data_IF_866522324033
#
_entry.id   IF_866522324033
#
_cell.length_a   1.000
_cell.length_b   1.000
_cell.length_c   1.000
_cell.angle_alpha   90.00
_cell.angle_beta   90.00
_cell.angle_gamma   90.00
#
_symmetry.space_group_name_H-M   'P 1'
#
loop_
_entity.id
_entity.type
_entity.pdbx_description
1 polymer ?
#
# COMPACT_ATOMS: atom_id res chain seq x y z
N UNK A 1 2.81 11.81 -21.23
CA UNK A 1 2.22 12.60 -20.19
C UNK A 1 3.09 13.02 -19.27
N UNK A 2 3.14 14.04 -18.55
CA UNK A 2 4.07 14.28 -17.29
C UNK A 2 3.00 13.98 -15.94
N UNK A 3 3.20 12.72 -15.27
CA UNK A 3 2.37 12.31 -14.27
C UNK A 3 3.00 11.85 -12.35
N UNK A 4 2.67 12.93 -11.60
CA UNK A 4 2.81 12.72 -10.18
C UNK A 4 1.84 11.68 -9.59
N UNK A 5 2.47 10.85 -9.26
CA UNK A 5 2.18 10.18 -8.02
C UNK A 5 2.76 10.36 -6.75
N UNK A 6 1.66 10.41 -5.67
CA UNK A 6 1.77 10.35 -4.34
C UNK A 6 1.05 9.64 -3.47
N UNK A 7 1.96 8.68 -2.49
CA UNK A 7 1.64 7.95 -1.58
C UNK A 7 2.12 7.91 -0.20
N UNK A 8 1.15 7.58 0.78
CA UNK A 8 1.40 7.72 2.11
C UNK A 8 2.08 6.85 2.95
N UNK A 9 3.08 6.10 2.26
CA UNK A 9 3.54 4.83 2.76
C UNK A 9 4.75 4.59 1.72
N UNK A 10 6.14 4.18 2.12
CA UNK A 10 7.16 3.93 1.41
C UNK A 10 6.77 2.82 0.22
N UNK A 11 7.29 2.76 -0.84
CA UNK A 11 7.05 1.54 -1.73
C UNK A 11 7.50 0.62 -1.53
N UNK A 12 8.15 0.35 -0.60
CA UNK A 12 8.29 -0.90 -0.61
C UNK A 12 7.49 -0.98 1.28
N UNK A 13 7.06 -2.58 1.45
CA UNK A 13 6.77 -2.96 2.68
C UNK A 13 4.85 -2.96 2.70
N UNK A 14 3.85 -2.07 1.46
CA UNK A 14 3.16 -2.07 2.02
C UNK A 14 2.22 -2.34 0.18
N UNK A 15 1.32 -2.82 0.60
CA UNK A 15 0.56 -2.63 -0.90
C UNK A 15 0.15 -1.74 -1.62
N UNK A 16 0.32 -0.40 -1.00
CA UNK A 16 -0.32 0.98 -2.03
C UNK A 16 0.94 1.26 -2.42
N UNK A 17 2.17 0.89 -1.69
CA UNK A 17 3.76 1.24 -2.12
C UNK A 17 3.64 0.32 -3.20
N UNK A 18 3.63 -1.03 -2.52
CA UNK A 18 3.94 -1.22 -4.57
C UNK A 18 3.28 -1.54 -5.44
N UNK A 19 2.01 -0.88 -5.24
CA UNK A 19 1.01 -0.53 -6.15
C UNK A 19 1.66 0.98 -7.28
N UNK A 20 2.29 1.93 -6.17
CA UNK A 20 2.99 2.74 -6.58
C UNK A 20 3.65 2.86 -7.23
N UNK A 21 4.50 2.07 -7.02
CA UNK A 21 5.90 2.01 -7.46
C UNK A 21 5.86 1.17 -9.30
N UNK A 22 4.45 -0.04 -9.10
CA UNK A 22 4.56 -0.80 -10.41
C UNK A 22 3.97 -0.05 -10.75
N UNK A 23 3.22 1.08 -10.52
CA UNK A 23 2.07 1.69 -11.89
C UNK A 23 3.12 2.99 -12.32
N UNK A 24 4.51 3.38 -11.37
CA UNK A 24 5.57 4.31 -11.87
C UNK A 24 6.34 3.93 -12.59
N UNK A 25 6.86 2.47 -12.66
CA UNK A 25 7.54 1.94 -14.27
C UNK A 25 7.10 1.48 -14.54
N UNK A 26 5.62 1.09 -15.13
CA UNK A 26 5.00 1.09 -16.23
C UNK A 26 4.55 2.06 -16.79
N UNK A 27 4.20 3.40 -15.98
CA UNK A 27 3.84 4.13 -17.11
C UNK A 27 5.26 4.82 -17.49
N UNK A 28 6.31 4.66 -17.14
CA UNK A 28 7.91 4.91 -17.59
C UNK A 28 7.82 4.26 -18.76
N UNK A 29 7.68 3.12 -18.84
CA UNK A 29 7.74 1.91 -20.07
C UNK A 29 6.86 2.54 -20.73
N UNK A 30 5.73 2.83 -20.71
CA UNK A 30 4.87 3.42 -21.90
C UNK A 30 5.06 5.33 -22.64
N UNK A 31 6.25 4.88 -21.88
CA UNK A 31 7.29 6.93 -22.18
C UNK A 31 6.26 8.21 -21.71
N UNK A 32 5.65 7.83 -20.40
CA UNK A 32 5.51 9.04 -19.64
C UNK A 32 6.75 9.04 -19.04
N UNK A 33 7.14 10.60 -18.51
CA UNK A 33 7.63 11.43 -17.42
C UNK A 33 6.74 11.03 -15.76
N UNK A 34 7.37 10.48 -15.04
CA UNK A 34 7.27 10.30 -13.85
C UNK A 34 7.51 10.69 -13.01
N UNK A 35 7.45 11.55 -11.85
CA UNK A 35 7.60 11.36 -10.45
C UNK A 35 6.96 11.05 -9.32
N UNK A 36 7.45 11.07 -8.45
CA UNK A 36 6.71 10.35 -6.68
C UNK A 36 7.16 10.70 -5.83
N UNK A 37 6.33 11.25 -5.05
CA UNK A 37 6.69 11.86 -3.90
C UNK A 37 5.99 10.44 -2.74
N UNK A 38 6.96 10.19 -1.42
CA UNK A 38 6.47 9.38 -0.43
C UNK A 38 7.18 9.30 0.41
N UNK A 39 6.83 8.88 2.04
CA UNK A 39 7.34 9.09 3.11
C UNK A 39 8.78 7.80 3.06
N UNK A 40 9.75 8.05 3.90
CA UNK A 40 11.05 6.76 3.78
C UNK A 40 11.50 7.07 5.05
N UNK A 41 12.15 6.40 6.04
CA UNK A 41 12.72 6.18 6.84
C UNK A 41 14.19 5.82 7.10
N UNK A 42 14.29 5.18 5.90
CA UNK A 42 15.77 4.51 5.50
C UNK A 42 16.37 4.15 4.35
N UNK A 43 17.44 3.40 3.82
CA UNK A 43 18.09 3.63 2.47
C UNK A 43 16.55 3.20 1.54
N UNK A 44 16.64 3.37 0.43
CA UNK A 44 15.90 3.00 -0.58
C UNK A 44 16.17 2.73 -2.76
N UNK A 45 15.61 1.73 -3.07
CA UNK A 45 16.38 2.02 -4.37
C UNK A 45 15.72 2.76 -5.06
N UNK A 46 16.47 3.20 -6.16
CA UNK A 46 16.33 4.67 -6.63
C UNK A 46 15.79 3.74 -8.34
N UNK A 47 14.60 4.28 -8.57
CA UNK A 47 13.70 3.21 -9.69
C UNK A 47 14.39 4.27 -11.32
N UNK A 48 14.55 3.39 -11.94
CA UNK A 48 15.53 4.10 -13.06
C UNK A 48 14.46 4.60 -14.19
N UNK A 49 14.98 6.15 -14.24
CA UNK A 49 14.32 7.14 -15.36
C UNK A 49 12.65 8.12 -14.29
N UNK A 50 12.70 7.35 -13.19
CA UNK A 50 11.43 8.34 -12.57
C UNK A 50 12.05 9.23 -11.51
N UNK A 51 11.91 10.47 -11.00
CA UNK A 51 11.98 11.30 -10.47
C UNK A 51 11.78 11.18 -8.97
N UNK A 52 12.08 11.06 -7.88
CA UNK A 52 12.11 10.36 -6.83
C UNK A 52 12.05 11.71 -5.49
N UNK A 53 10.99 12.07 -5.03
CA UNK A 53 11.00 12.81 -3.87
C UNK A 53 10.77 12.20 -2.55
N UNK A 54 11.61 11.78 -2.06
CA UNK A 54 11.40 11.10 -0.88
C UNK A 54 11.11 12.32 0.10
N UNK A 55 10.39 11.92 1.48
CA UNK A 55 10.07 12.83 2.75
C UNK A 55 10.52 11.94 3.82
N UNK A 56 11.86 12.29 4.40
CA UNK A 56 12.46 11.27 5.39
C UNK A 56 12.04 11.81 6.96
N UNK A 57 11.72 10.48 7.41
CA UNK A 57 11.75 10.35 8.74
C UNK A 57 12.41 9.52 9.72
N UNK A 58 12.48 10.16 10.80
CA UNK A 58 13.32 9.15 12.14
C UNK A 58 12.90 8.15 12.37
N UNK A 59 13.43 7.12 12.48
CA UNK A 59 13.26 6.22 13.46
C UNK A 59 13.69 6.02 15.31
N UNK A 60 14.45 7.09 15.18
CA UNK A 60 14.70 7.68 16.51
C UNK A 60 15.15 8.93 16.43
N UNK A 61 16.96 9.17 17.07
CA UNK A 61 17.27 10.27 16.81
C UNK A 61 17.47 10.81 15.50
N UNK A 62 16.81 12.04 14.93
CA UNK A 62 16.70 12.46 13.80
C UNK A 62 17.78 13.12 13.22
N UNK A 63 18.01 12.89 12.10
CA UNK A 63 19.32 13.55 11.33
C UNK A 63 18.56 15.12 10.69
N UNK A 64 19.80 15.98 10.53
CA UNK A 64 19.28 17.63 10.15
C UNK A 64 18.09 17.48 8.84
N UNK A 65 17.74 16.56 8.17
CA UNK A 65 16.82 16.83 6.89
C UNK A 65 15.61 15.62 6.94
N UNK A 66 15.32 15.33 8.15
CA UNK A 66 14.49 14.01 8.70
C UNK A 66 13.68 15.07 9.91
N UNK A 67 12.50 14.55 9.72
CA UNK A 67 10.88 15.19 10.52
C UNK A 67 11.45 14.02 11.59
N UNK A 68 11.72 14.52 13.28
CA UNK A 68 11.91 13.58 14.30
C UNK A 68 10.67 13.34 14.50
N UNK A 69 10.40 12.11 13.87
CA UNK A 69 9.16 11.22 14.34
C UNK A 69 8.88 10.17 13.18
N UNK A 70 8.68 9.16 13.40
CA UNK A 70 8.46 8.38 12.42
C UNK A 70 6.93 8.40 11.33
N UNK A 71 6.88 7.56 9.91
CA UNK A 71 5.80 8.14 9.47
C UNK A 71 4.71 7.45 10.13
N UNK A 72 3.28 8.51 9.86
CA UNK A 72 2.57 7.46 10.39
C UNK A 72 1.61 6.05 9.19
N UNK A 73 1.16 5.26 10.04
CA UNK A 73 0.57 4.38 9.26
C UNK A 73 -1.63 4.54 9.58
N UNK A 74 -2.37 3.55 9.05
CA UNK A 74 -3.34 3.63 9.08
C UNK A 74 -3.41 2.48 10.10
N UNK A 75 -2.94 1.03 9.55
CA UNK A 75 -2.94 0.24 10.84
C UNK A 75 -1.41 0.11 11.33
N UNK A 76 -0.48 -1.06 10.65
CA UNK A 76 0.81 -1.47 10.85
C UNK A 76 1.98 -1.06 9.09
N UNK A 77 2.74 -0.77 9.88
CA UNK A 77 3.83 -0.64 8.50
C UNK A 77 5.17 -1.72 8.86
N UNK A 78 6.02 -2.59 8.66
CA UNK A 78 7.13 -3.32 8.97
C UNK A 78 8.07 -2.44 9.19
N UNK A 79 7.94 -1.00 9.08
CA UNK A 79 9.47 0.22 9.49
C UNK A 79 8.74 1.01 10.39
N UNK A 80 7.43 1.22 11.06
CA UNK A 80 6.42 2.13 11.28
C UNK A 80 5.36 1.48 12.53
N UNK A 81 5.26 2.13 13.37
CA UNK A 81 4.43 1.70 14.44
C UNK A 81 3.55 2.77 14.43
N UNK A 82 3.32 3.72 14.27
CA UNK A 82 3.21 5.38 14.32
C UNK A 82 2.12 5.72 13.64
N UNK A 83 0.93 5.88 14.49
CA UNK A 83 -0.33 5.60 13.24
C UNK A 83 -0.63 6.92 13.27
N UNK A 84 -1.06 8.06 12.37
CA UNK A 84 -2.05 8.84 12.39
C UNK A 84 -2.53 9.42 13.72
N UNK A 85 -3.11 8.81 14.52
CA UNK A 85 -3.87 9.32 16.03
C UNK A 85 -2.88 9.84 17.08
N UNK A 86 -1.09 8.90 16.72
CA UNK A 86 0.00 9.03 17.39
C UNK A 86 0.44 10.97 17.04
N UNK A 87 0.00 10.94 15.69
CA UNK A 87 0.53 12.60 15.68
C UNK A 87 0.38 13.70 16.44
N UNK A 88 0.57 14.09 17.30
CA UNK A 88 0.24 15.63 17.79
C UNK A 88 0.06 16.43 16.73
N UNK A 89 -0.75 17.82 17.14
CA UNK A 89 -0.73 19.13 15.95
C UNK A 89 0.32 19.40 15.27
N UNK A 90 1.50 19.69 16.22
CA UNK A 90 2.72 19.94 16.21
C UNK A 90 3.57 19.12 14.76
N UNK A 91 3.28 17.78 15.33
CA UNK A 91 3.76 16.64 13.79
C UNK A 91 2.73 16.37 13.00
N UNK A 92 1.47 16.54 12.94
CA UNK A 92 0.83 16.83 11.92
C UNK A 92 1.06 18.02 11.28
N UNK A 93 1.30 19.49 11.67
CA UNK A 93 1.94 20.08 11.02
C UNK A 93 2.77 20.44 10.09
N UNK A 94 4.37 20.11 10.73
CA UNK A 94 5.42 19.35 10.14
C UNK A 94 5.03 18.28 9.16
N UNK A 95 4.56 17.50 8.94
CA UNK A 95 3.97 16.88 8.07
C UNK A 95 3.39 17.19 6.88
N UNK A 96 2.13 17.91 7.07
CA UNK A 96 2.18 18.93 6.04
C UNK A 96 2.75 19.57 5.05
N UNK A 97 3.92 20.22 6.21
CA UNK A 97 4.77 21.13 5.81
C UNK A 97 6.11 20.53 4.98
N UNK A 98 6.54 19.54 5.09
CA UNK A 98 7.38 18.53 4.48
C UNK A 98 6.88 18.18 3.21
N UNK A 99 5.54 17.29 3.67
CA UNK A 99 5.07 17.02 1.81
C UNK A 99 4.29 18.16 0.69
N UNK A 100 4.24 19.34 1.42
CA UNK A 100 4.11 20.51 0.33
C UNK A 100 5.10 20.92 0.27
N UNK A 101 6.62 20.98 0.64
CA UNK A 101 7.37 21.41 -0.02
C UNK A 101 7.77 20.33 -1.00
N UNK A 102 8.02 19.42 -0.86
CA UNK A 102 8.11 17.90 -2.00
C UNK A 102 6.96 17.99 -3.03
N UNK A 103 5.90 18.31 -2.65
CA UNK A 103 5.01 18.80 -3.72
C UNK A 103 5.30 19.86 -4.61
N UNK A 104 5.58 21.06 -3.98
CA UNK A 104 6.02 22.09 -4.84
C UNK A 104 7.66 22.34 -5.40
N UNK A 105 8.28 21.21 -5.01
CA UNK A 105 9.50 21.25 -5.53
C UNK A 105 9.13 20.01 -6.84
N UNK A 106 8.64 18.81 -6.73
CA UNK A 106 8.04 18.21 -7.94
C UNK A 106 7.20 18.88 -8.86
N UNK A 107 6.43 19.52 -8.54
CA UNK A 107 5.74 20.52 -9.55
C UNK A 107 6.32 21.42 -10.24
N UNK A 108 7.85 22.35 -9.54
CA UNK A 108 8.69 23.08 -10.62
C UNK A 108 9.53 22.23 -11.00
N UNK A 109 10.11 20.81 -10.97
CA UNK A 109 10.62 19.91 -11.65
C UNK A 109 10.16 19.32 -12.73
N UNK A 110 8.88 18.84 -12.68
CA UNK A 110 8.34 17.77 -13.61
C UNK A 110 6.96 18.57 -14.39
N UNK A 111 6.35 19.40 -13.99
CA UNK A 111 5.61 20.23 -14.38
C UNK A 111 4.07 19.11 -15.14
N UNK A 112 3.58 18.85 -13.99
CA UNK A 112 2.86 17.64 -14.33
C UNK A 112 1.94 17.95 -15.24
N UNK A 113 1.02 16.82 -15.74
CA UNK A 113 -0.27 17.20 -16.75
C UNK A 113 -1.57 16.71 -15.66
N UNK A 114 -0.87 16.00 -14.08
CA UNK A 114 -1.58 14.81 -13.45
C UNK A 114 -1.08 14.77 -12.53
N UNK A 115 -1.87 14.52 -11.26
CA UNK A 115 -1.67 13.97 -10.11
C UNK A 115 -2.83 12.72 -9.63
N UNK A 116 -1.80 11.91 -9.17
CA UNK A 116 -2.50 10.73 -9.09
C UNK A 116 -2.30 9.75 -7.41
N UNK A 117 -2.80 10.30 -6.56
CA UNK A 117 -2.67 9.97 -5.02
C UNK A 117 -3.24 8.92 -4.42
N UNK A 118 -2.33 8.42 -3.85
CA UNK A 118 -2.78 6.93 -3.20
C UNK A 118 -3.66 7.26 -1.74
N UNK A 119 -4.87 6.56 -1.50
CA UNK A 119 -5.40 6.98 -0.05
C UNK A 119 -5.93 8.50 -0.34
N UNK A 120 -7.37 8.46 -0.02
CA UNK A 120 -8.32 9.87 0.04
C UNK A 120 -7.84 10.15 1.74
N UNK A 121 -7.10 10.97 1.95
CA UNK A 121 -5.89 11.32 2.87
C UNK A 121 -5.65 12.98 2.83
N UNK A 122 -4.78 13.09 3.97
CA UNK A 122 -3.90 14.37 4.01
C UNK A 122 -3.15 14.88 3.02
N UNK A 123 -2.91 14.07 1.89
CA UNK A 123 -1.40 14.23 0.78
C UNK A 123 -2.74 14.09 -0.51
N UNK A 124 -3.53 13.82 -0.28
CA UNK A 124 -4.83 13.69 -1.34
C UNK A 124 -5.22 15.07 -1.44
N UNK A 125 -5.87 15.62 -0.41
CA UNK A 125 -6.14 16.73 0.09
C UNK A 125 -4.90 17.51 -0.17
N UNK A 126 -3.63 17.87 0.30
CA UNK A 126 -2.76 18.62 -0.32
C UNK A 126 -2.65 18.55 -2.29
N UNK A 127 -2.88 18.07 -2.52
CA UNK A 127 -2.78 17.59 -4.03
C UNK A 127 -4.01 18.30 -4.88
N UNK A 128 -5.07 17.80 -4.13
CA UNK A 128 -6.53 18.90 -4.43
C UNK A 128 -5.95 20.54 -4.49
N UNK A 129 -5.01 20.89 -3.52
CA UNK A 129 -4.78 22.61 -3.93
C UNK A 129 -4.14 22.86 -5.09
N UNK A 130 -3.56 21.91 -5.48
CA UNK A 130 -2.48 22.34 -6.46
C UNK A 130 -3.34 22.79 -8.12
N UNK A 131 -4.86 22.89 -8.72
CA UNK A 131 -5.21 23.32 -9.43
C UNK A 131 -4.95 22.70 -10.89
N UNK A 132 -4.43 21.20 -10.70
CA UNK A 132 -4.39 20.28 -11.57
C UNK A 132 -4.99 19.25 -11.77
N UNK A 133 -5.66 18.13 -12.76
CA UNK A 133 -6.60 17.32 -12.60
C UNK A 133 -5.76 15.89 -11.52
N UNK A 134 -6.91 15.57 -10.72
CA UNK A 134 -6.20 15.00 -9.42
C UNK A 134 -7.15 13.54 -9.78
N UNK A 135 -6.77 12.59 -9.46
CA UNK A 135 -7.52 10.99 -9.45
C UNK A 135 -6.73 10.57 -7.77
N UNK A 136 -7.88 9.73 -6.99
CA UNK A 136 -7.72 9.36 -6.50
C UNK A 136 -7.78 8.00 -6.30
N UNK A 137 -6.62 6.43 -5.94
CA UNK A 137 -7.15 5.51 -5.54
C UNK A 137 -7.24 5.17 -4.20
N UNK A 138 -8.31 4.43 -3.58
CA UNK A 138 -8.86 4.20 -2.61
C UNK A 138 -8.74 2.68 -2.28
N UNK A 139 -7.64 2.51 -1.15
CA UNK A 139 -7.32 0.86 -1.10
C UNK A 139 -8.15 0.28 0.19
N UNK A 140 -8.60 1.31 1.09
CA UNK A 140 -9.67 0.62 1.63
C UNK A 140 -9.07 1.19 3.61
N UNK A 141 -8.05 0.68 3.91
CA UNK A 141 -7.49 1.27 5.20
C UNK A 141 -7.50 2.71 5.58
N UNK A 142 -7.60 3.87 4.80
CA UNK A 142 -8.28 4.95 4.78
C UNK A 142 -9.23 5.26 4.80
N UNK A 143 -10.59 4.34 4.80
CA UNK A 143 -11.63 4.50 4.92
C UNK A 143 -12.20 3.58 6.34
N UNK A 144 -10.84 3.03 6.70
CA UNK A 144 -11.09 2.28 8.34
C UNK A 144 -10.93 3.49 9.03
N UNK A 145 -9.73 4.39 8.34
CA UNK A 145 -9.11 5.59 9.18
C UNK A 145 -9.94 6.79 9.41
N UNK A 146 -10.95 7.06 8.46
CA UNK A 146 -12.08 7.78 8.63
C UNK A 146 -12.88 7.36 9.90
N UNK A 147 -12.97 6.00 9.32
CA UNK A 147 -14.72 5.88 10.98
C UNK A 147 -13.62 5.81 12.12
N UNK A 148 -12.15 5.66 12.36
CA UNK A 148 -11.72 5.47 13.52
C UNK A 148 -11.22 6.76 14.29
N UNK A 149 -10.56 7.84 12.95
CA UNK A 149 -10.38 9.31 13.47
C UNK A 149 -11.12 10.26 12.73
N UNK A 150 -12.03 10.67 13.24
CA UNK A 150 -13.33 11.33 11.98
C UNK A 150 -12.58 12.57 12.17
N UNK A 151 -11.50 13.27 12.76
CA UNK A 151 -10.81 14.57 12.53
C UNK A 151 -9.83 14.19 11.09
N UNK A 152 -9.69 13.30 10.61
CA UNK A 152 -8.95 13.21 9.28
C UNK A 152 -10.42 13.15 8.02
N UNK A 153 -11.52 13.28 8.74
CA UNK A 153 -12.59 12.83 7.48
C UNK A 153 -12.48 13.61 6.82
N UNK A 154 -12.29 15.34 6.86
CA UNK A 154 -12.86 16.56 6.64
C UNK A 154 -11.37 16.39 5.80
N UNK A 155 -10.37 16.24 5.61
CA UNK A 155 -9.20 16.25 4.41
C UNK A 155 -9.42 14.97 3.25
N UNK A 156 -9.94 13.77 3.85
CA UNK A 156 -10.66 12.97 2.67
C UNK A 156 -11.74 13.58 1.67
N UNK A 157 -12.80 13.83 2.02
CA UNK A 157 -13.90 14.14 1.89
C UNK A 157 -13.02 15.67 0.78
N UNK A 158 -12.61 16.20 1.07
CA UNK A 158 -12.17 17.88 0.51
C UNK A 158 -11.05 17.24 -0.45
N UNK A 159 -10.04 15.96 -0.49
CA UNK A 159 -9.56 15.55 -1.35
C UNK A 159 -10.82 15.41 -2.47
N UNK A 160 -11.65 14.11 -2.16
CA UNK A 160 -12.54 13.62 -2.56
C UNK A 160 -13.73 14.21 -3.90
N UNK A 161 -13.65 15.61 -2.80
CA UNK A 161 -14.42 16.41 -3.78
C UNK A 161 -13.70 17.29 -4.76
N UNK A 162 -12.62 17.25 -4.87
CA UNK A 162 -11.52 17.91 -5.50
C UNK A 162 -10.92 17.57 -6.28
N UNK A 163 -11.61 16.05 -6.36
CA UNK A 163 -10.68 15.03 -7.56
C UNK A 163 -11.74 15.04 -8.98
N UNK A 164 -10.89 14.78 -10.27
CA UNK A 164 -12.10 14.38 -11.46
C UNK A 164 -12.17 12.99 -11.43
N UNK A 165 -11.52 11.99 -10.78
CA UNK A 165 -11.96 10.43 -10.33
C UNK A 165 -11.38 9.60 -9.22
N UNK A 166 -11.98 9.16 -9.08
CA UNK A 166 -11.92 7.99 -7.64
C UNK A 166 -11.97 6.12 -8.26
N UNK A 167 -10.93 6.04 -7.87
CA UNK A 167 -10.49 4.56 -8.38
C UNK A 167 -10.88 3.81 -7.38
N UNK A 168 -11.47 2.68 -7.17
CA UNK A 168 -11.73 1.56 -5.92
C UNK A 168 -11.14 0.09 -6.35
N UNK A 169 -10.72 -0.14 -5.50
CA UNK A 169 -10.05 -1.32 -6.15
C UNK A 169 -10.81 -2.75 -5.97
N UNK A 170 -11.61 -2.90 -5.79
CA UNK A 170 -12.85 -3.63 -4.93
C UNK A 170 -13.97 -3.59 -5.12
N UNK A 171 -15.21 -4.25 -5.32
CA UNK A 171 -16.42 -3.58 -5.20
C UNK A 171 -16.98 -3.58 -4.01
N UNK A 172 -16.49 -4.06 -2.98
CA UNK A 172 -16.18 -3.67 -1.31
C UNK A 172 -15.62 -2.10 -0.94
N UNK A 173 -14.79 -1.80 -1.64
CA UNK A 173 -13.93 -1.07 -1.09
C UNK A 173 -15.02 0.55 -1.98
N UNK A 174 -15.57 0.03 -3.06
CA UNK A 174 -16.36 0.86 -3.99
C UNK A 174 -17.36 1.15 -3.26
N UNK A 175 -18.28 -0.06 -2.71
CA UNK A 175 -19.55 0.34 -1.84
C UNK A 175 -19.27 1.19 -0.56
N UNK A 176 -18.08 0.94 0.38
CA UNK A 176 -17.86 1.30 1.27
C UNK A 176 -17.47 3.11 1.11
N UNK A 177 -16.66 3.07 -0.25
CA UNK A 177 -16.41 4.24 -0.30
C UNK A 177 -17.84 5.64 -0.46
N UNK A 178 -18.27 4.66 -1.54
CA UNK A 178 -19.72 5.49 -1.66
C UNK A 178 -20.40 5.62 -0.58
N UNK A 179 -20.66 4.83 0.55
CA UNK A 179 -21.41 5.24 1.65
C UNK A 179 -20.55 6.25 2.39
N UNK A 180 -19.75 6.58 2.33
CA UNK A 180 -18.34 7.33 3.26
C UNK A 180 -17.91 8.81 2.46
N UNK A 181 -18.13 8.74 1.00
CA UNK A 181 -18.03 9.77 -0.27
C UNK A 181 -19.24 10.06 -0.89
N UNK A 182 -20.46 10.38 -0.52
CA UNK A 182 -21.63 10.11 -1.75
C UNK A 182 -21.12 11.11 -2.81
N UNK A 183 -20.36 12.44 -2.48
CA UNK A 183 -19.73 12.98 -3.86
C UNK A 183 -18.98 12.53 -4.53
N UNK A 184 -18.61 11.13 -4.17
CA UNK A 184 -17.80 10.23 -5.34
C UNK A 184 -18.69 9.74 -6.20
N UNK A 185 -20.03 9.44 -6.36
CA UNK A 185 -20.71 8.90 -7.14
C UNK A 185 -20.86 9.06 -8.74
N UNK A 186 -20.54 10.25 -8.98
CA UNK A 186 -20.37 10.63 -10.70
C UNK A 186 -18.88 9.94 -11.15
N UNK A 187 -17.87 9.75 -10.20
CA UNK A 187 -16.47 9.34 -10.81
C UNK A 187 -16.13 8.76 -10.31
N UNK A 188 -16.57 7.93 -9.53
CA UNK A 188 -15.84 6.47 -8.33
C UNK A 188 -16.14 5.61 -10.26
N UNK A 189 -15.18 5.01 -10.09
CA UNK A 189 -14.98 3.78 -11.14
C UNK A 189 -14.26 2.39 -10.04
N UNK A 190 -14.49 1.20 -10.74
CA UNK A 190 -13.81 0.23 -10.42
C UNK A 190 -12.98 -0.13 -10.65
N UNK A 191 -11.89 -0.13 -10.45
CA UNK A 191 -10.20 -0.76 -11.10
C UNK A 191 -9.58 -1.88 -10.33
N UNK A 192 -10.00 -3.25 -10.31
CA UNK A 192 -9.50 -4.35 -9.35
C UNK A 192 -7.45 -3.84 -9.48
N UNK A 193 -6.75 -4.11 -8.77
CA UNK A 193 -5.46 -4.37 -9.07
C UNK A 193 -5.07 -5.35 -10.03
N UNK A 194 -4.03 -5.27 -10.93
CA UNK A 194 -3.27 -5.73 -11.47
C UNK A 194 -2.44 -6.43 -10.72
N UNK A 195 -1.16 -7.58 -11.37
CA UNK A 195 -0.41 -8.36 -11.15
C UNK A 195 0.79 -8.05 -12.31
N UNK A 196 2.26 -8.05 -11.67
CA UNK A 196 3.16 -8.11 -13.02
C UNK A 196 2.98 -9.43 -13.78
N UNK A 197 2.89 -9.87 -15.01
CA UNK A 197 2.80 -10.84 -15.20
C UNK A 197 4.15 -11.37 -15.86
N UNK A 198 5.14 -10.41 -15.50
CA UNK A 198 7.10 -11.28 -16.12
C UNK A 198 7.39 -11.84 -14.65
N UNK A 199 6.41 -11.58 -13.57
CA UNK A 199 6.65 -11.90 -12.68
C UNK A 199 6.00 -13.46 -11.62
N UNK A 200 4.28 -13.32 -12.26
CA UNK A 200 3.51 -14.28 -11.64
C UNK A 200 2.68 -14.72 -13.22
N UNK A 201 3.84 -15.84 -13.26
CA UNK A 201 3.12 -16.46 -14.50
C UNK A 201 2.84 -17.85 -14.09
N UNK A 202 2.18 -18.63 -14.72
CA UNK A 202 1.90 -20.16 -14.76
C UNK A 202 2.97 -20.48 -15.53
N UNK A 203 3.72 -21.77 -14.56
CA UNK A 203 5.06 -22.89 -14.68
C UNK A 203 4.31 -24.33 -14.54
N UNK A 204 4.57 -24.85 -15.29
CA UNK A 204 4.61 -26.05 -14.57
C UNK A 204 5.85 -26.49 -14.07
N UNK A 205 5.79 -26.89 -12.19
CA UNK A 205 7.04 -27.24 -12.07
C UNK A 205 6.42 -28.42 -11.22
N UNK A 206 7.29 -29.55 -11.30
CA UNK A 206 6.70 -30.74 -10.38
C UNK A 206 7.53 -30.24 -8.65
N UNK A 207 6.15 -30.89 -8.36
CA UNK A 207 5.67 -30.64 -6.61
C UNK A 207 7.40 -30.98 -5.82
N UNK A 208 7.73 -31.88 -5.94
CA UNK A 208 8.55 -32.61 -5.06
C UNK A 208 9.98 -31.88 -5.15
N UNK A 209 10.58 -31.52 -6.69
CA UNK A 209 11.28 -30.70 -7.02
C UNK A 209 11.29 -29.29 -6.20
N UNK A 210 9.91 -28.54 -6.57
CA UNK A 210 10.00 -27.57 -5.81
C UNK A 210 9.91 -27.51 -4.27
N UNK A 211 9.56 -28.52 -3.43
CA UNK A 211 9.08 -28.58 -2.22
C UNK A 211 11.17 -28.92 -1.68
N UNK A 212 11.82 -29.69 -2.28
CA UNK A 212 13.69 -29.68 -1.88
C UNK A 212 13.85 -28.13 -2.10
N UNK A 213 13.46 -27.96 -3.41
CA UNK A 213 14.35 -26.33 -3.14
C UNK A 213 13.41 -25.17 -2.13
N UNK A 214 12.98 -25.76 -1.21
CA UNK A 214 12.08 -24.72 -0.23
C UNK A 214 12.95 -25.33 0.64
N UNK A 215 13.82 -26.43 0.81
CA UNK A 215 14.40 -27.19 2.05
C UNK A 215 12.59 -27.90 2.62
N UNK A 216 11.99 -28.71 2.19
CA UNK A 216 10.74 -28.90 2.40
C UNK A 216 10.31 -30.59 2.30
N UNK A 217 9.85 -31.11 2.89
CA UNK A 217 9.63 -32.77 2.41
C UNK A 217 8.01 -32.67 1.72
N UNK A 218 8.09 -33.41 0.71
CA UNK A 218 6.54 -33.54 0.05
C UNK A 218 6.18 -34.90 -0.06
N UNK A 219 5.11 -35.37 0.40
CA UNK A 219 4.71 -36.72 0.40
C UNK A 219 2.90 -37.56 -0.74
N UNK A 220 2.59 -36.35 -0.78
CA UNK A 220 0.85 -35.94 -2.07
C UNK A 220 0.78 -35.27 -1.09
N UNK A 221 0.99 -34.18 0.24
CA UNK A 221 -0.14 -34.13 1.00
C UNK A 221 -0.67 -32.99 0.27
N UNK A 222 -1.95 -32.28 0.91
CA UNK A 222 -2.65 -30.97 0.16
C UNK A 222 -2.08 -29.89 0.73
N UNK A 223 -1.86 -28.83 -0.08
CA UNK A 223 -0.94 -27.76 0.47
C UNK A 223 -1.86 -26.39 0.19
N UNK A 224 -1.92 -25.67 1.16
CA UNK A 224 -2.72 -24.88 2.14
C UNK A 224 -1.69 -23.71 1.52
N UNK A 225 -2.01 -22.50 0.72
CA UNK A 225 -0.89 -21.50 1.19
C UNK A 225 -1.58 -20.55 1.83
N UNK A 226 -0.97 -19.69 2.67
CA UNK A 226 -1.96 -18.15 3.19
C UNK A 226 -0.06 -17.35 3.00
N UNK A 227 -0.55 -16.16 2.21
CA UNK A 227 0.40 -14.83 1.86
C UNK A 227 -0.54 -13.91 2.31
N UNK A 228 0.90 -13.00 3.22
CA UNK A 228 0.07 -12.04 3.62
C UNK A 228 0.81 -11.48 4.79
N UNK A 229 0.39 -10.49 5.70
CA UNK A 229 1.36 -10.12 6.73
C UNK A 229 0.03 -10.94 8.33
N UNK A 230 0.95 -11.02 9.18
CA UNK A 230 0.68 -11.97 10.15
C UNK A 230 0.02 -10.94 11.75
N UNK A 231 -1.09 -10.44 10.68
CA UNK A 231 -2.51 -9.91 11.28
C UNK A 231 -3.46 -10.35 11.94
N UNK A 232 -4.52 -10.23 12.74
CA UNK A 232 -5.44 -10.59 13.07
C UNK A 232 -6.75 -10.64 11.79
N UNK A 233 -7.06 -9.35 11.36
CA UNK A 233 -7.64 -9.14 10.25
C UNK A 233 -7.06 -9.90 9.09
N UNK A 234 -6.25 -10.26 9.11
CA UNK A 234 -6.02 -11.39 7.49
C UNK A 234 -6.13 -12.88 7.58
N UNK A 235 -6.37 -13.09 9.32
CA UNK A 235 -7.38 -14.75 9.18
C UNK A 235 -6.33 -15.45 9.18
N UNK A 236 -5.13 -15.15 9.28
CA UNK A 236 -4.21 -16.46 9.50
C UNK A 236 -3.75 -17.35 10.66
N UNK A 237 -5.10 -16.92 12.11
CA UNK A 237 -5.37 -17.38 13.13
C UNK A 237 -6.24 -17.92 12.70
N UNK A 238 -7.39 -17.96 12.52
CA UNK A 238 -8.38 -18.88 11.96
C UNK A 238 -8.04 -19.90 11.27
N UNK A 239 -7.27 -19.73 10.42
CA UNK A 239 -6.67 -20.57 9.22
C UNK A 239 -5.84 -21.61 10.32
N UNK A 240 -4.93 -21.23 10.98
CA UNK A 240 -4.17 -22.38 12.41
C UNK A 240 -4.95 -22.98 13.24
N UNK A 241 -5.79 -22.01 13.81
CA UNK A 241 -6.99 -23.17 14.51
C UNK A 241 -8.18 -23.78 13.94
N UNK A 242 -8.42 -23.89 12.43
CA UNK A 242 -9.06 -23.98 11.61
C UNK A 242 -8.62 -25.89 10.95
N UNK A 243 -7.26 -25.81 11.28
CA UNK A 243 -6.57 -27.18 10.80
C UNK A 243 -6.69 -27.97 11.04
N UNK A 244 -6.95 -28.68 12.83
CA UNK A 244 -7.41 -29.43 12.92
C UNK A 244 -8.70 -30.62 11.80
N UNK A 245 -9.47 -29.28 12.01
CA UNK A 245 -11.41 -29.51 10.94
C UNK A 245 -11.16 -30.01 9.96
N UNK A 246 -10.15 -29.39 8.78
CA UNK A 246 -9.85 -29.82 7.64
C UNK A 246 -8.92 -31.21 7.28
N UNK A 247 -8.30 -31.54 8.42
CA UNK A 247 -7.48 -32.27 8.64
C UNK A 247 -8.28 -33.93 8.46
N UNK A 248 -9.55 -33.52 8.78
CA UNK A 248 -10.44 -34.62 9.31
C UNK A 248 -11.43 -34.83 8.30
N UNK A 249 -11.32 -34.08 7.05
CA UNK A 249 -12.78 -33.84 6.06
C UNK A 249 -11.71 -34.47 4.87
N UNK A 250 -10.47 -34.81 5.06
CA UNK A 250 -9.64 -35.13 3.80
C UNK A 250 -9.06 -36.90 4.44
N UNK A 251 -8.84 -37.53 2.95
CA UNK A 251 -8.10 -38.70 3.45
C UNK A 251 -6.84 -38.99 3.30
N UNK A 252 -6.27 -37.48 3.05
CA UNK A 252 -5.00 -37.11 2.58
C UNK A 252 -4.41 -36.06 4.00
N UNK A 253 -3.14 -36.32 4.72
CA UNK A 253 -2.32 -35.09 5.43
C UNK A 253 -2.10 -33.82 4.41
N UNK A 254 -2.08 -32.63 5.54
CA UNK A 254 -1.93 -31.26 5.01
C UNK A 254 -0.84 -30.62 5.79
N UNK A 255 -0.17 -29.85 4.30
CA UNK A 255 0.86 -28.96 4.96
C UNK A 255 0.38 -27.65 4.56
N UNK A 256 0.77 -26.77 5.77
CA UNK A 256 -0.06 -25.25 5.65
C UNK A 256 1.38 -24.57 5.41
N UNK A 257 1.92 -23.43 4.45
CA UNK A 257 2.56 -22.37 4.21
C UNK A 257 2.29 -21.62 4.67
N UNK A 258 2.68 -20.67 5.12
CA UNK A 258 2.74 -19.17 5.46
C UNK A 258 3.74 -18.36 5.41
N UNK A 259 3.72 -17.75 3.95
CA UNK A 259 4.57 -16.89 3.53
C UNK A 259 4.10 -15.30 3.71
N UNK A 260 5.25 -14.83 4.79
CA UNK A 260 5.04 -13.58 5.34
C UNK A 260 5.98 -12.36 3.94
N UNK A 261 5.63 -10.93 4.23
CA UNK A 261 6.73 -10.10 3.17
C UNK A 261 7.94 -10.08 4.31
N UNK A 262 8.19 -10.48 5.25
CA UNK A 262 9.33 -10.47 6.02
C UNK A 262 10.27 -11.97 5.95
N UNK A 263 10.91 -11.89 5.73
CA UNK A 263 12.06 -12.75 4.99
C UNK A 263 11.98 -14.48 6.17
N UNK A 264 11.02 -14.62 6.32
CA UNK A 264 10.36 -15.92 7.66
C UNK A 264 9.36 -16.35 6.73
N UNK A 265 9.07 -17.41 5.89
CA UNK A 265 8.44 -18.50 6.04
C UNK A 265 7.89 -19.47 6.99
N UNK A 266 7.08 -19.24 7.83
CA UNK A 266 6.64 -20.23 9.26
C UNK A 266 6.15 -21.98 8.17
N UNK A 267 6.45 -23.02 8.56
CA UNK A 267 5.66 -23.76 8.00
C UNK A 267 5.35 -24.33 9.47
N UNK A 268 3.95 -24.88 9.28
CA UNK A 268 3.27 -25.78 10.13
C UNK A 268 3.42 -27.09 9.65
N UNK A 269 3.93 -27.84 10.56
CA UNK A 269 4.10 -29.17 10.42
C UNK A 269 2.61 -29.66 11.47
N UNK A 270 1.74 -30.33 11.09
CA UNK A 270 0.35 -30.33 11.72
C UNK A 270 0.72 -32.12 12.58
N UNK A 271 1.89 -33.13 12.85
CA UNK A 271 2.39 -33.85 13.03
C UNK A 271 2.23 -33.77 14.55
#
# INVERSE_FOLDING_TARGET
MKVLLINHFPLEGSGSGTYTKNIALHLRKRGHEVAVIFPENQPFPMLPGIQMHPVMFSKGKAQRDELPFNFPCFTTHPQSRTTFADLGIGQLTRYLTAFSAALRQALQELHPDIIHAQHAWCLSWLASLCNLPLVITIHGTELMGCKKWPAFQSFAEEAVAGSIKVLAISADNRDLALEQFPMATDKLLLLPNGYNEDIFYREEVDRETLFDSLDLSYRGEYVILFVGKLAAFKGVDTLLRTARRYERLADREFITLVATPWDSCLIWDHT
#
